data_IF_564148810458
#
_entry.id   IF_564148810458
#
_cell.length_a   1.000
_cell.length_b   1.000
_cell.length_c   1.000
_cell.angle_alpha   90.00
_cell.angle_beta   90.00
_cell.angle_gamma   90.00
#
_symmetry.space_group_name_H-M   'P 1'
#
loop_
_entity.id
_entity.type
_entity.pdbx_description
1 polymer ?
#
# COMPACT_ATOMS: atom_id res chain seq x y z
N UNK A 1 -15.44 -63.34 -2.53
CA UNK A 1 -14.08 -63.01 -3.13
C UNK A 1 -14.24 -61.98 -4.17
N UNK A 2 -14.43 -60.27 -4.43
CA UNK A 2 -13.68 -58.97 -3.95
C UNK A 2 -15.19 -58.10 -3.93
N UNK A 3 -15.19 -57.54 -3.14
CA UNK A 3 -15.59 -56.29 -3.54
C UNK A 3 -14.45 -54.90 -3.51
N UNK A 4 -14.60 -54.66 -4.47
CA UNK A 4 -13.53 -53.21 -4.64
C UNK A 4 -13.79 -51.67 -4.90
N UNK A 5 -14.99 -51.31 -4.17
CA UNK A 5 -14.97 -49.80 -3.29
C UNK A 5 -13.99 -49.04 -3.45
N UNK A 6 -13.97 -48.00 -4.85
CA UNK A 6 -13.23 -47.17 -4.64
C UNK A 6 -13.70 -45.74 -4.28
N UNK A 7 -13.83 -45.31 -3.07
CA UNK A 7 -14.02 -44.34 -2.33
C UNK A 7 -12.60 -43.35 -2.26
N UNK A 8 -12.73 -42.43 -2.38
CA UNK A 8 -11.74 -40.89 -1.73
C UNK A 8 -10.72 -40.67 -3.20
N UNK A 9 -10.58 -39.38 -3.40
CA UNK A 9 -10.89 -38.01 -2.58
C UNK A 9 -11.27 -36.82 -3.54
N UNK A 10 -12.09 -36.35 -3.28
CA UNK A 10 -12.81 -35.28 -2.31
C UNK A 10 -11.06 -34.18 -2.98
N UNK A 11 -11.38 -33.29 -3.48
CA UNK A 11 -11.58 -31.78 -3.02
C UNK A 11 -9.65 -31.02 -2.27
N UNK A 12 -8.41 -30.86 -3.61
CA UNK A 12 -8.25 -30.07 -2.88
C UNK A 12 -7.61 -28.74 -3.47
N UNK A 13 -8.94 -27.84 -3.56
CA UNK A 13 -8.55 -26.53 -4.41
C UNK A 13 -7.81 -26.13 -3.10
N UNK A 14 -6.59 -25.89 -3.58
CA UNK A 14 -5.45 -24.83 -2.67
C UNK A 14 -6.03 -23.64 -3.01
N UNK A 15 -7.33 -22.91 -2.85
CA UNK A 15 -7.45 -21.51 -2.57
C UNK A 15 -5.71 -20.84 -1.93
N UNK A 16 -5.03 -20.78 -2.63
CA UNK A 16 -3.44 -19.64 -2.29
C UNK A 16 -4.23 -18.49 -1.91
N UNK A 17 -4.56 -18.13 -0.56
CA UNK A 17 -4.64 -16.82 -0.16
C UNK A 17 -3.94 -16.47 -0.50
N UNK A 18 -4.09 -15.16 -1.47
CA UNK A 18 -3.07 -14.04 -1.90
C UNK A 18 -2.62 -13.31 -0.84
N UNK A 19 -1.57 -13.82 -0.85
CA UNK A 19 -0.71 -13.14 0.66
C UNK A 19 0.02 -11.80 -0.19
N UNK A 20 -0.88 -10.48 0.83
CA UNK A 20 -0.58 -9.67 0.17
C UNK A 20 1.22 -8.99 1.46
N UNK A 21 1.57 -8.42 0.90
CA UNK A 21 3.41 -7.97 0.95
C UNK A 21 3.03 -6.66 1.37
N UNK A 22 3.57 -6.33 2.79
CA UNK A 22 3.92 -4.98 2.77
C UNK A 22 5.30 -4.40 2.10
N UNK A 23 5.00 -3.35 1.56
CA UNK A 23 6.71 -2.76 1.13
C UNK A 23 6.91 -1.56 1.73
N UNK A 24 6.31 -0.96 2.20
CA UNK A 24 6.61 0.40 2.86
C UNK A 24 5.17 0.65 3.86
N UNK A 25 5.85 0.94 5.08
CA UNK A 25 5.05 1.08 6.24
C UNK A 25 5.34 2.98 7.20
N UNK A 26 4.74 3.56 6.77
CA UNK A 26 4.80 4.99 7.02
C UNK A 26 3.75 5.23 8.56
N UNK A 27 4.06 5.71 9.74
CA UNK A 27 3.39 6.29 10.44
C UNK A 27 3.63 7.34 11.12
N UNK A 28 2.90 8.17 12.09
CA UNK A 28 2.94 9.33 12.60
C UNK A 28 3.05 10.79 11.59
N UNK A 29 2.27 10.46 11.05
CA UNK A 29 2.46 11.52 9.95
C UNK A 29 2.02 12.57 10.45
N UNK A 30 2.48 13.85 10.73
CA UNK A 30 1.83 14.84 11.16
C UNK A 30 1.25 15.39 9.49
N UNK A 31 -0.14 15.24 9.43
CA UNK A 31 -0.97 15.22 8.34
C UNK A 31 -2.66 15.62 9.08
N UNK A 32 -3.37 16.36 8.86
CA UNK A 32 -4.73 16.14 9.58
C UNK A 32 -5.93 15.25 8.76
N UNK A 33 -5.32 14.52 7.63
CA UNK A 33 -6.36 13.52 7.57
C UNK A 33 -5.78 11.94 7.31
N UNK A 34 -3.99 12.19 7.61
CA UNK A 34 -3.70 10.74 7.05
C UNK A 34 -2.49 10.65 8.45
N UNK A 35 -2.91 9.72 8.94
CA UNK A 35 -2.20 9.10 10.41
C UNK A 35 -1.36 8.31 9.87
N UNK A 36 -1.41 7.16 8.94
CA UNK A 36 -0.12 6.46 8.47
C UNK A 36 -0.78 6.22 6.45
N UNK A 37 0.18 5.49 6.21
CA UNK A 37 0.59 5.56 4.96
C UNK A 37 1.07 4.13 4.70
N UNK A 38 0.61 2.90 3.80
CA UNK A 38 1.27 1.65 3.73
C UNK A 38 1.23 1.13 1.74
N UNK A 39 2.12 0.89 1.71
CA UNK A 39 2.25 0.38 0.63
C UNK A 39 2.48 -1.34 0.20
N UNK A 40 1.60 -1.55 -0.24
CA UNK A 40 1.19 -3.37 0.17
C UNK A 40 0.92 -4.15 -1.71
N UNK A 41 1.47 -5.54 -1.98
CA UNK A 41 0.76 -6.11 -2.64
C UNK A 41 -0.54 -6.00 -2.89
N UNK A 42 -1.48 -6.35 -3.71
CA UNK A 42 -2.73 -5.96 -3.99
C UNK A 42 -2.96 -7.48 -4.91
N UNK A 43 -2.91 -8.58 -4.34
CA UNK A 43 -3.16 -9.83 -4.99
C UNK A 43 -4.95 -10.10 -5.70
N UNK A 44 -5.08 -9.58 -6.21
CA UNK A 44 -6.73 -9.93 -7.50
C UNK A 44 -6.91 -10.96 -8.06
N UNK A 45 -7.26 -12.10 -7.98
CA UNK A 45 -7.89 -13.17 -8.91
C UNK A 45 -7.27 -12.84 -10.39
N UNK A 46 -8.15 -11.61 -10.86
CA UNK A 46 -8.64 -11.03 -11.77
C UNK A 46 -7.21 -10.13 -12.47
N UNK A 47 -6.58 -9.39 -11.52
CA UNK A 47 -5.55 -8.18 -12.22
C UNK A 47 -4.22 -8.70 -12.26
N UNK A 48 -3.84 -9.82 -11.92
CA UNK A 48 -2.11 -9.99 -11.21
C UNK A 48 -1.57 -9.08 -10.14
N UNK A 49 -0.74 -9.61 -9.61
CA UNK A 49 -0.31 -8.31 -8.51
C UNK A 49 0.17 -7.35 -8.76
N UNK A 50 -0.72 -5.91 -8.37
CA UNK A 50 -0.39 -4.71 -8.11
C UNK A 50 -0.20 -4.38 -6.90
N UNK A 51 0.16 -3.31 -7.12
CA UNK A 51 0.73 -1.91 -5.97
C UNK A 51 -0.72 -1.50 -5.35
N UNK A 52 -0.48 -0.69 -4.31
CA UNK A 52 -1.70 -0.38 -3.34
C UNK A 52 -1.53 0.31 -2.35
N UNK A 53 -1.42 1.64 -2.32
CA UNK A 53 -1.61 2.97 -1.06
C UNK A 53 -2.66 2.62 -0.18
N UNK A 54 -2.60 1.87 0.75
CA UNK A 54 -3.82 2.34 2.04
C UNK A 54 -3.40 3.13 2.68
N UNK A 55 -4.29 4.53 2.71
CA UNK A 55 -4.32 5.34 3.74
C UNK A 55 -5.42 5.21 4.95
N UNK A 56 -5.13 5.82 6.21
CA UNK A 56 -5.60 5.51 7.64
C UNK A 56 -5.83 7.24 7.53
N UNK A 57 -6.84 7.59 8.32
CA UNK A 57 -7.27 8.83 8.66
C UNK A 57 -7.23 8.45 10.37
N UNK A 58 -6.74 9.81 11.05
CA UNK A 58 -6.88 9.42 12.41
C UNK A 58 -8.10 9.26 13.34
N UNK A 59 -9.01 8.91 12.06
CA UNK A 59 -10.57 8.91 12.65
C UNK A 59 -10.26 7.24 12.50
N UNK A 60 -9.72 6.25 12.15
CA UNK A 60 -9.19 5.43 11.52
C UNK A 60 -10.20 4.73 10.56
N UNK A 61 -10.52 5.31 9.50
CA UNK A 61 -10.81 5.42 8.19
C UNK A 61 -10.15 4.93 7.48
N UNK A 62 -10.20 4.10 6.60
CA UNK A 62 -8.76 3.20 5.54
C UNK A 62 -9.67 3.65 4.15
N UNK A 63 -8.36 4.30 2.91
CA UNK A 63 -8.81 4.51 2.04
C UNK A 63 -7.63 3.31 1.15
N UNK A 64 -8.00 2.75 0.48
CA UNK A 64 -7.03 1.50 -0.90
C UNK A 64 -7.24 2.42 -2.08
N UNK A 65 -6.08 2.98 -2.79
CA UNK A 65 -5.59 3.93 -4.24
C UNK A 65 -4.57 3.02 -4.71
N UNK A 66 -5.09 1.87 -5.76
CA UNK A 66 -3.91 1.48 -6.80
C UNK A 66 -3.01 2.08 -7.15
N UNK A 67 -1.43 2.00 -7.25
CA UNK A 67 -1.02 2.82 -7.84
C UNK A 67 0.53 2.10 -8.76
N UNK A 68 1.07 2.94 -9.75
CA UNK A 68 1.70 2.44 -10.56
C UNK A 68 3.26 1.88 -9.91
N UNK A 69 3.93 0.81 -10.19
CA UNK A 69 5.04 0.15 -9.66
C UNK A 69 6.22 1.38 -9.72
N UNK A 70 5.84 1.98 -10.92
CA UNK A 70 6.91 2.90 -11.17
C UNK A 70 6.98 4.33 -10.13
N UNK A 71 6.15 4.46 -9.84
CA UNK A 71 6.23 5.81 -8.68
C UNK A 71 6.78 5.10 -7.77
N UNK A 72 5.98 3.77 -6.96
CA UNK A 72 6.97 3.51 -5.81
C UNK A 72 8.42 3.54 -5.97
N UNK A 73 9.05 2.99 -7.34
CA UNK A 73 10.37 2.42 -7.17
C UNK A 73 11.14 4.15 -7.47
N UNK A 74 10.76 4.67 -8.38
CA UNK A 74 10.99 5.91 -8.35
C UNK A 74 11.03 6.78 -7.20
N UNK A 75 10.19 6.42 -5.84
CA UNK A 75 10.01 7.20 -4.62
C UNK A 75 9.18 8.55 -4.67
N UNK A 76 7.89 8.00 -5.84
CA UNK A 76 7.19 9.20 -6.09
C UNK A 76 6.02 9.18 -6.33
N UNK A 77 5.11 8.56 -4.81
CA UNK A 77 3.75 8.25 -5.04
C UNK A 77 2.78 9.78 -4.93
N UNK A 78 1.62 9.57 -5.56
CA UNK A 78 0.65 11.19 -4.90
C UNK A 78 -0.24 10.71 -4.40
N UNK A 79 -0.32 11.43 -3.46
CA UNK A 79 -1.42 10.99 -2.70
C UNK A 79 -2.52 11.92 -3.21
N UNK A 80 -3.60 11.52 -2.38
CA UNK A 80 -5.08 12.82 -2.81
C UNK A 80 -5.13 13.82 -1.91
N UNK A 81 -5.16 14.75 -2.67
CA UNK A 81 -5.27 16.33 -2.59
C UNK A 81 -6.20 16.77 -1.50
N UNK A 82 -6.19 17.45 -0.44
CA UNK A 82 -7.06 18.39 0.32
C UNK A 82 -7.11 19.48 -0.50
N UNK A 83 -8.14 19.95 -0.94
CA UNK A 83 -8.19 21.55 -1.65
C UNK A 83 -7.41 21.51 -2.70
N UNK A 84 -6.44 22.57 -2.86
CA UNK A 84 -5.47 22.91 -3.88
C UNK A 84 -4.20 22.56 -3.40
N UNK A 85 -3.76 21.43 -2.74
CA UNK A 85 -2.28 20.84 -1.81
C UNK A 85 -2.33 19.98 -2.92
N UNK A 86 -1.09 19.86 -3.58
CA UNK A 86 -0.75 18.67 -4.39
C UNK A 86 0.48 17.87 -3.63
N UNK A 87 -0.09 16.52 -2.71
CA UNK A 87 0.94 15.49 -2.21
C UNK A 87 1.48 14.35 -2.60
N UNK A 88 2.43 14.49 -2.08
CA UNK A 88 3.04 13.04 -2.41
C UNK A 88 3.93 12.88 -0.87
N UNK A 89 4.05 11.18 -1.69
CA UNK A 89 4.99 10.22 -0.58
C UNK A 89 6.43 10.25 -1.34
N UNK A 90 7.20 10.72 -0.63
CA UNK A 90 8.39 10.91 -1.20
C UNK A 90 9.45 10.31 -1.16
N UNK A 91 10.52 9.80 -1.51
CA UNK A 91 11.94 8.96 -1.20
C UNK A 91 12.91 10.06 -0.94
N UNK A 92 13.94 10.13 0.32
CA UNK A 92 14.57 10.61 0.58
C UNK A 92 16.34 10.35 0.72
N UNK A 93 16.86 11.32 0.88
CA UNK A 93 18.66 10.09 1.23
C UNK A 93 18.09 9.49 2.95
N UNK A 94 17.32 10.06 3.72
CA UNK A 94 16.53 9.56 5.04
C UNK A 94 15.49 8.49 5.05
N UNK A 95 14.92 8.49 4.16
CA UNK A 95 14.07 7.63 4.07
C UNK A 95 12.64 8.34 3.09
N UNK A 96 11.72 7.88 3.93
CA UNK A 96 10.41 8.52 3.08
C UNK A 96 9.81 9.77 3.67
N UNK A 97 8.95 10.31 3.12
CA UNK A 97 8.43 11.53 3.78
C UNK A 97 7.30 12.49 2.87
N UNK A 98 6.14 12.71 3.70
CA UNK A 98 5.31 13.32 2.70
C UNK A 98 5.70 14.85 2.45
N UNK A 99 5.56 15.51 1.15
CA UNK A 99 6.33 16.58 -0.10
C UNK A 99 4.87 16.95 -0.20
N UNK A 100 4.25 18.49 -0.45
CA UNK A 100 3.40 18.88 -0.90
C UNK A 100 3.56 20.06 -1.32
N UNK A 101 2.94 20.93 -1.86
CA UNK A 101 2.91 22.12 -2.08
C UNK A 101 1.42 23.06 -2.09
N UNK A 102 1.25 24.31 -2.09
CA UNK A 102 0.35 24.88 -1.55
C UNK A 102 0.37 26.45 -2.74
N UNK A 103 -0.02 26.58 -3.91
CA UNK A 103 0.30 27.25 -4.57
C UNK A 103 2.09 27.48 -5.07
N UNK A 104 2.68 28.63 -4.66
CA UNK A 104 3.81 28.32 -4.51
C UNK A 104 4.62 28.55 -3.97
N UNK A 105 4.41 27.78 -2.81
CA UNK A 105 4.67 27.21 -1.11
C UNK A 105 5.36 26.08 -0.86
N UNK A 106 6.62 25.69 -0.65
CA UNK A 106 6.13 24.03 -0.71
C UNK A 106 6.32 23.58 1.08
N UNK A 107 5.91 22.45 1.37
CA UNK A 107 6.16 22.07 2.70
C UNK A 107 6.46 20.65 2.88
N UNK A 108 7.39 20.17 3.99
CA UNK A 108 7.55 18.62 4.13
C UNK A 108 6.76 18.11 5.53
N UNK A 109 5.58 17.37 5.33
CA UNK A 109 5.30 16.71 6.71
C UNK A 109 6.69 15.38 7.16
N UNK A 110 6.54 15.28 8.35
CA UNK A 110 7.49 14.46 9.43
C UNK A 110 6.62 13.12 9.21
N UNK A 111 7.46 12.01 8.56
CA UNK A 111 6.71 10.63 9.31
C UNK A 111 7.80 9.76 9.44
N UNK A 112 7.56 8.75 10.13
CA UNK A 112 8.73 7.41 10.46
C UNK A 112 8.16 6.45 9.84
N UNK A 113 8.92 5.83 8.70
CA UNK A 113 8.87 5.15 7.43
C UNK A 113 9.81 4.26 7.66
N UNK A 114 9.09 2.96 7.77
CA UNK A 114 9.78 1.09 7.46
C UNK A 114 9.80 0.61 5.82
N UNK A 115 10.71 1.45 5.30
CA UNK A 115 10.78 -0.17 3.62
C UNK A 115 11.31 -1.13 4.29
N UNK A 116 10.50 -1.97 3.51
CA UNK A 116 11.18 -3.51 3.72
C UNK A 116 12.53 -3.50 3.30
N UNK A 117 13.35 -4.44 3.88
CA UNK A 117 14.27 -4.28 3.11
C UNK A 117 14.32 -5.48 1.97
N UNK A 118 14.88 -5.46 0.71
CA UNK A 118 15.07 -6.01 -0.66
C UNK A 118 15.53 -7.60 0.00
#
# INVERSE_FOLDING_TARGET
MKFVVAIATVLVGFNALASTEVLLNCKHIDQADISTAVVQTYADPAKKFSLELVLTSPAGETQSIEIDSEDYTEGWIALPAEDTAERYLTRQEGGWEIFGTIGQATYFATATCEEKAE
#
